data_IF_159711436066
#
_entry.id   IF_159711436066
#
_cell.length_a   1.000
_cell.length_b   1.000
_cell.length_c   1.000
_cell.angle_alpha   90.00
_cell.angle_beta   90.00
_cell.angle_gamma   90.00
#
_symmetry.space_group_name_H-M   'P 1'
#
loop_
_entity.id
_entity.type
_entity.pdbx_description
1 polymer ?
#
# COMPACT_ATOMS: atom_id res chain seq x y z
N UNK A 1 47.87 5.99 12.43
CA UNK A 1 47.65 6.41 13.51
C UNK A 1 46.51 5.71 14.28
N UNK A 2 46.20 5.40 15.80
CA UNK A 2 44.78 5.19 15.97
C UNK A 2 44.89 3.50 15.69
N UNK A 3 43.88 2.90 15.45
CA UNK A 3 43.37 2.02 14.51
C UNK A 3 43.77 1.89 13.26
N UNK A 4 43.90 3.09 12.35
CA UNK A 4 44.11 3.12 10.97
C UNK A 4 46.05 2.46 10.85
N UNK A 5 45.67 0.52 10.55
CA UNK A 5 46.78 0.49 10.33
C UNK A 5 46.71 -0.70 9.16
N UNK A 6 47.31 -0.74 8.38
CA UNK A 6 47.79 -1.58 7.15
C UNK A 6 46.33 -1.17 6.25
N UNK A 7 45.79 -3.02 5.76
CA UNK A 7 44.12 -2.52 4.94
C UNK A 7 43.29 -3.00 6.10
N UNK A 8 43.17 -2.37 7.24
CA UNK A 8 41.71 -2.01 7.96
C UNK A 8 40.37 -1.59 7.72
N UNK A 9 40.76 -0.37 6.75
CA UNK A 9 40.00 0.34 6.02
C UNK A 9 38.94 -0.39 4.87
N UNK A 10 39.77 -1.49 4.23
CA UNK A 10 39.11 -2.17 3.24
C UNK A 10 38.52 -3.71 3.92
N UNK A 11 39.22 -4.19 5.35
CA UNK A 11 38.64 -5.12 6.27
C UNK A 11 37.90 -5.18 7.19
N UNK A 12 37.15 -3.80 7.28
CA UNK A 12 36.63 -3.41 8.25
C UNK A 12 34.60 -3.98 8.29
N UNK A 13 34.71 -4.39 9.56
CA UNK A 13 32.87 -5.31 9.51
C UNK A 13 31.97 -4.20 9.80
N UNK A 14 30.90 -4.24 9.52
CA UNK A 14 29.89 -3.16 9.86
C UNK A 14 29.67 -3.29 11.41
N UNK A 15 29.86 -4.69 12.14
CA UNK A 15 29.76 -4.32 13.13
C UNK A 15 30.60 -4.56 14.31
N UNK A 16 31.73 -3.80 13.37
CA UNK A 16 32.94 -4.09 14.30
C UNK A 16 33.44 -2.86 15.13
N UNK A 17 33.90 -2.64 16.23
CA UNK A 17 34.24 -2.08 17.25
C UNK A 17 35.60 -1.42 16.97
N UNK A 18 35.32 -0.07 16.69
CA UNK A 18 36.51 0.91 16.34
C UNK A 18 36.86 1.78 17.53
N UNK A 19 37.56 2.00 18.29
CA UNK A 19 37.64 2.54 19.63
C UNK A 19 37.68 4.30 19.72
N UNK A 20 38.13 4.97 18.35
CA UNK A 20 37.31 5.94 18.16
C UNK A 20 35.98 6.14 17.87
N UNK A 21 35.44 5.60 17.39
CA UNK A 21 34.06 5.97 17.57
C UNK A 21 33.30 4.66 19.03
N UNK A 22 33.40 4.70 19.71
CA UNK A 22 32.95 4.19 21.12
C UNK A 22 31.61 4.93 21.39
N UNK A 23 31.06 5.79 21.76
CA UNK A 23 30.26 6.86 21.88
C UNK A 23 28.97 6.23 20.60
N UNK A 24 29.14 6.29 19.80
CA UNK A 24 28.55 5.79 18.77
C UNK A 24 28.21 3.98 18.47
N UNK A 25 28.72 3.48 19.08
CA UNK A 25 28.70 1.89 19.28
C UNK A 25 27.71 1.38 20.58
N UNK A 26 27.32 2.61 21.41
CA UNK A 26 26.28 2.16 22.25
C UNK A 26 24.64 2.55 21.49
N UNK A 27 24.42 2.16 20.69
CA UNK A 27 23.82 2.14 19.62
C UNK A 27 24.05 1.73 17.87
N UNK A 28 22.34 0.60 17.55
CA UNK A 28 22.51 0.31 16.71
C UNK A 28 22.86 0.83 15.29
N UNK A 29 23.55 0.07 14.33
CA UNK A 29 24.32 1.07 13.60
C UNK A 29 25.76 -0.20 12.79
N UNK A 30 25.91 0.93 11.67
CA UNK A 30 27.10 0.09 11.05
C UNK A 30 28.70 1.12 10.66
N UNK A 31 29.77 1.04 11.58
CA UNK A 31 30.85 1.23 11.33
C UNK A 31 31.38 0.89 9.53
N UNK A 32 31.83 2.13 8.85
CA UNK A 32 32.23 2.26 7.98
C UNK A 32 33.43 3.09 7.25
N UNK A 33 34.74 2.76 6.76
CA UNK A 33 35.82 3.29 6.71
C UNK A 33 36.14 4.01 5.21
N UNK A 34 36.64 4.76 5.21
CA UNK A 34 36.86 5.57 3.77
C UNK A 34 38.46 6.11 3.83
N UNK A 35 39.10 5.94 3.26
CA UNK A 35 40.93 6.53 2.56
C UNK A 35 40.92 8.01 2.28
N UNK A 36 41.42 8.76 3.25
CA UNK A 36 41.50 9.76 2.73
C UNK A 36 43.18 10.22 2.68
N UNK A 37 43.36 11.55 2.13
CA UNK A 37 44.84 12.01 1.52
C UNK A 37 46.10 11.62 2.49
N UNK A 38 46.90 11.71 1.61
CA UNK A 38 48.43 10.84 2.71
C UNK A 38 49.17 12.52 2.81
N UNK A 39 49.85 12.27 3.58
CA UNK A 39 51.44 13.44 3.77
C UNK A 39 51.23 14.50 4.16
N UNK A 40 52.10 15.59 4.32
CA UNK A 40 52.45 16.76 5.26
C UNK A 40 51.32 17.25 4.60
N UNK A 41 50.71 17.75 3.14
CA UNK A 41 49.86 18.74 2.74
C UNK A 41 48.28 18.45 3.12
N UNK A 42 48.06 17.40 4.04
CA UNK A 42 47.28 16.96 4.61
C UNK A 42 47.04 16.62 5.96
N UNK A 43 48.34 17.27 6.98
CA UNK A 43 48.35 16.89 8.14
C UNK A 43 48.48 15.49 8.43
N UNK A 44 49.20 14.67 7.84
CA UNK A 44 49.81 13.60 8.26
C UNK A 44 51.61 13.52 7.93
N UNK A 45 52.16 12.74 9.19
CA UNK A 45 53.68 12.47 8.88
C UNK A 45 54.06 11.59 8.20
N UNK A 46 52.92 10.56 7.67
CA UNK A 46 53.55 10.04 6.78
C UNK A 46 52.84 10.01 5.46
N UNK A 47 53.43 9.36 4.28
CA UNK A 47 53.02 9.37 3.02
C UNK A 47 52.08 7.96 2.68
N UNK A 48 51.63 7.67 3.58
CA UNK A 48 50.08 6.14 3.81
C UNK A 48 49.09 7.40 3.93
N UNK A 49 47.56 6.92 2.84
CA UNK A 49 46.40 7.01 3.20
C UNK A 49 45.41 7.28 4.58
N UNK A 50 44.69 8.40 5.07
CA UNK A 50 44.96 8.40 6.50
C UNK A 50 43.16 7.13 6.40
N UNK A 51 42.64 7.07 7.79
CA UNK A 51 41.76 6.33 7.51
C UNK A 51 40.48 7.03 7.78
N UNK A 52 39.25 7.87 7.74
CA UNK A 52 38.16 7.86 7.99
C UNK A 52 37.20 7.34 8.24
N UNK A 53 36.97 6.44 9.24
CA UNK A 53 35.97 6.02 10.29
C UNK A 53 34.89 7.05 10.68
N UNK A 54 33.91 6.49 10.28
CA UNK A 54 32.39 6.57 10.62
C UNK A 54 31.51 5.95 11.20
N UNK A 55 30.58 6.18 11.61
CA UNK A 55 29.48 5.15 12.16
C UNK A 55 28.27 6.06 11.80
N UNK A 56 26.99 5.25 11.75
CA UNK A 56 25.83 5.33 10.73
C UNK A 56 25.10 4.97 12.02
N UNK A 57 24.60 5.28 13.42
CA UNK A 57 24.35 4.92 14.38
C UNK A 57 22.99 5.49 14.42
N UNK A 58 22.10 4.39 14.78
CA UNK A 58 20.40 4.93 14.52
C UNK A 58 20.15 5.51 15.69
N UNK A 59 18.91 6.85 16.11
CA UNK A 59 18.32 7.20 17.49
C UNK A 59 17.08 7.26 16.93
N UNK A 60 16.31 6.49 17.87
CA UNK A 60 14.98 6.67 18.02
C UNK A 60 14.42 7.81 18.45
N UNK A 61 13.60 8.58 17.20
CA UNK A 61 13.13 10.00 17.73
C UNK A 61 11.68 9.61 18.28
N UNK A 62 11.52 8.76 19.29
CA UNK A 62 10.47 8.48 19.45
C UNK A 62 10.10 6.89 20.54
N UNK A 63 9.44 6.81 21.91
CA UNK A 63 9.53 5.74 22.27
C UNK A 63 8.48 4.50 21.79
N UNK A 64 7.58 4.62 20.50
CA UNK A 64 6.55 3.65 20.46
C UNK A 64 7.51 2.86 19.58
N UNK A 65 6.96 1.32 19.87
CA UNK A 65 7.37 0.79 18.96
C UNK A 65 6.81 -0.49 17.75
N UNK A 66 7.17 -0.32 16.88
CA UNK A 66 6.15 -1.48 15.76
C UNK A 66 6.35 -2.60 15.89
N UNK A 67 5.68 -3.90 15.98
CA UNK A 67 5.13 -5.20 15.89
C UNK A 67 5.09 -4.67 14.26
N UNK A 68 6.27 -5.50 13.09
CA UNK A 68 6.04 -5.79 12.02
C UNK A 68 5.67 -7.03 11.89
N UNK A 69 4.75 -7.67 10.87
CA UNK A 69 3.90 -8.50 10.23
C UNK A 69 4.08 -8.35 9.01
N UNK A 70 3.37 -9.78 8.27
CA UNK A 70 2.90 -10.03 6.97
C UNK A 70 2.09 -11.51 7.03
N UNK A 71 1.01 -11.27 6.52
CA UNK A 71 -0.24 -12.52 6.37
C UNK A 71 0.59 -13.74 5.36
N UNK A 72 0.60 -14.57 6.33
CA UNK A 72 1.09 -15.80 5.17
C UNK A 72 0.13 -16.40 4.47
N UNK A 73 -1.25 -16.02 5.28
CA UNK A 73 -2.46 -16.84 4.41
C UNK A 73 -3.40 -15.72 4.88
N UNK A 74 -4.72 -15.49 3.92
CA UNK A 74 -5.93 -15.20 4.52
C UNK A 74 -7.24 -16.54 4.11
N UNK A 75 -8.16 -16.14 5.21
CA UNK A 75 -9.50 -16.80 5.09
C UNK A 75 -10.37 -15.93 5.02
N UNK A 76 -11.15 -16.33 3.94
CA UNK A 76 -12.07 -15.54 3.00
C UNK A 76 -13.20 -16.09 3.94
N UNK A 77 -14.46 -15.09 4.32
CA UNK A 77 -15.44 -15.50 4.56
C UNK A 77 -16.39 -14.54 3.81
N UNK A 78 -17.75 -15.46 3.77
CA UNK A 78 -18.77 -15.04 2.53
C UNK A 78 -20.20 -14.26 3.39
N UNK A 79 -19.86 -13.23 2.82
CA UNK A 79 -21.70 -12.41 3.99
C UNK A 79 -22.65 -12.57 2.82
N UNK A 80 -23.73 -13.29 3.25
CA UNK A 80 -24.86 -13.30 2.31
C UNK A 80 -26.01 -12.92 3.06
N UNK A 81 -27.35 -12.32 2.50
CA UNK A 81 -28.50 -12.32 3.51
C UNK A 81 -29.47 -13.32 2.48
N UNK A 82 -29.94 -14.45 2.93
CA UNK A 82 -31.18 -15.21 3.04
C UNK A 82 -32.63 -14.54 3.53
N UNK A 83 -33.48 -14.24 1.86
CA UNK A 83 -34.57 -14.29 2.13
C UNK A 83 -35.57 -15.10 1.93
N UNK A 84 -36.28 -15.67 2.56
CA UNK A 84 -37.19 -16.85 2.14
C UNK A 84 -38.67 -16.38 2.87
N UNK A 85 -39.82 -16.57 1.79
CA UNK A 85 -41.21 -16.24 1.91
C UNK A 85 -41.93 -17.74 1.57
N UNK A 86 -42.51 -18.14 2.65
CA UNK A 86 -43.27 -19.15 3.23
C UNK A 86 -44.75 -18.59 3.25
N UNK A 87 -45.86 -19.23 2.79
CA UNK A 87 -46.93 -18.83 3.19
C UNK A 87 -47.27 -17.62 3.39
N UNK A 88 -46.61 -16.38 2.82
CA UNK A 88 -47.35 -15.09 3.09
C UNK A 88 -46.02 -14.11 4.36
N UNK A 89 -44.98 -15.16 5.37
CA UNK A 89 -44.49 -14.52 5.71
C UNK A 89 -43.07 -14.90 5.25
N UNK A 90 -41.97 -13.51 5.25
CA UNK A 90 -40.74 -13.42 5.03
C UNK A 90 -39.70 -13.34 6.15
N UNK A 91 -39.00 -14.11 6.41
CA UNK A 91 -37.75 -14.37 6.93
C UNK A 91 -36.42 -13.88 5.99
N UNK A 92 -36.07 -13.41 7.04
CA UNK A 92 -34.52 -12.65 6.33
C UNK A 92 -33.05 -12.66 7.07
N UNK A 93 -32.11 -13.97 6.69
CA UNK A 93 -31.51 -14.46 7.82
C UNK A 93 -29.85 -14.40 7.25
N UNK A 94 -28.81 -13.23 7.93
CA UNK A 94 -27.74 -13.64 7.60
C UNK A 94 -27.09 -14.40 7.72
N UNK A 95 -26.30 -14.89 6.61
CA UNK A 95 -25.34 -15.91 6.75
C UNK A 95 -24.51 -15.81 6.39
N UNK A 96 -22.86 -16.23 7.61
CA UNK A 96 -21.66 -16.28 7.30
C UNK A 96 -21.39 -17.57 6.76
N UNK A 97 -20.80 -17.52 5.54
CA UNK A 97 -20.27 -18.96 4.29
C UNK A 97 -18.80 -18.45 4.53
N UNK A 98 -18.06 -19.91 4.46
CA UNK A 98 -16.69 -20.53 4.11
C UNK A 98 -16.64 -21.18 3.31
N UNK A 99 -15.82 -21.16 2.29
CA UNK A 99 -15.49 -21.79 1.02
C UNK A 99 -15.16 -23.56 1.27
N UNK A 100 -16.19 -24.08 0.68
CA UNK A 100 -15.90 -25.75 -0.05
C UNK A 100 -16.77 -25.87 1.74
N UNK A 101 -17.29 -25.18 2.70
CA UNK A 101 -18.08 -25.67 3.43
C UNK A 101 -19.82 -25.57 3.64
N UNK A 102 -20.59 -26.45 3.80
CA UNK A 102 -21.84 -26.62 3.80
C UNK A 102 -22.12 -25.75 4.87
N UNK A 103 -23.18 -25.13 4.70
CA UNK A 103 -23.80 -24.53 5.99
C UNK A 103 -25.45 -24.51 5.70
N UNK A 104 -26.30 -25.20 6.92
CA UNK A 104 -27.86 -25.97 6.67
C UNK A 104 -28.65 -24.77 7.62
N UNK A 105 -29.38 -24.26 7.22
CA UNK A 105 -30.50 -22.91 7.42
C UNK A 105 -31.82 -23.29 7.02
N UNK A 106 -32.88 -23.22 8.24
CA UNK A 106 -34.33 -23.28 7.49
C UNK A 106 -34.66 -24.17 6.50
N UNK A 107 -33.83 -25.36 6.66
CA UNK A 107 -34.04 -26.44 5.48
C UNK A 107 -33.72 -26.32 4.16
N UNK A 108 -32.21 -25.18 4.07
CA UNK A 108 -31.97 -25.03 3.00
C UNK A 108 -30.29 -25.31 3.31
N UNK A 109 -29.52 -26.40 2.63
CA UNK A 109 -28.36 -26.20 2.23
C UNK A 109 -27.46 -25.86 1.69
N UNK A 110 -26.65 -24.47 2.43
CA UNK A 110 -25.76 -24.05 1.05
C UNK A 110 -24.12 -23.94 1.44
N UNK A 111 -23.91 -24.21 0.23
CA UNK A 111 -22.33 -24.57 -0.11
C UNK A 111 -21.39 -23.70 -1.25
N UNK A 112 -20.78 -23.03 -0.83
CA UNK A 112 -19.56 -21.91 -1.58
C UNK A 112 -19.02 -23.03 -2.18
N UNK A 113 -18.90 -23.36 -3.93
CA UNK A 113 -18.78 -24.63 -4.51
C UNK A 113 -17.00 -23.88 -4.76
N UNK A 114 -17.34 -22.34 -5.41
CA UNK A 114 -16.17 -21.63 -6.42
C UNK A 114 -16.41 -20.06 -5.33
N UNK A 115 -15.17 -19.86 -5.21
CA UNK A 115 -14.75 -18.54 -5.17
C UNK A 115 -13.55 -17.93 -5.77
N UNK A 116 -13.47 -17.13 -6.80
CA UNK A 116 -12.84 -15.99 -7.57
C UNK A 116 -12.76 -15.02 -7.48
N UNK A 117 -11.59 -14.17 -7.17
CA UNK A 117 -11.35 -12.78 -6.25
C UNK A 117 -9.73 -12.62 -7.33
N UNK A 118 -9.95 -10.71 -6.90
CA UNK A 118 -8.63 -10.37 -8.16
C UNK A 118 -7.65 -10.61 -6.76
N UNK A 119 -6.40 -10.37 -8.01
CA UNK A 119 -5.01 -10.54 -7.09
C UNK A 119 -5.11 -9.25 -6.49
N UNK A 120 -5.36 -8.84 -5.31
CA UNK A 120 -5.09 -7.54 -5.04
C UNK A 120 -3.35 -7.32 -4.14
N UNK A 121 -3.25 -6.40 -4.40
CA UNK A 121 -2.00 -5.99 -3.85
C UNK A 121 -1.48 -6.08 -2.24
N UNK A 122 -2.53 -5.19 -1.83
CA UNK A 122 -2.70 -5.33 -0.09
C UNK A 122 -2.72 -6.14 0.24
N UNK A 123 -3.13 -7.89 -0.33
CA UNK A 123 -2.89 -9.00 0.55
C UNK A 123 -1.50 -9.17 0.87
N UNK A 124 -0.49 -9.04 0.05
CA UNK A 124 0.91 -9.34 -0.08
C UNK A 124 1.52 -8.38 0.83
N UNK A 125 1.12 -7.43 1.38
CA UNK A 125 1.52 -6.08 2.01
C UNK A 125 2.10 -6.59 3.49
N UNK A 126 3.22 -5.37 4.12
CA UNK A 126 3.13 -5.89 5.41
C UNK A 126 2.69 -4.81 6.09
N UNK A 127 2.63 -5.41 7.52
CA UNK A 127 2.02 -4.02 8.47
C UNK A 127 2.69 -3.84 10.07
N UNK A 128 2.25 -2.46 10.33
CA UNK A 128 3.05 -2.57 11.37
C UNK A 128 1.73 -1.95 12.42
N UNK A 129 1.88 -2.70 13.96
CA UNK A 129 1.07 -2.39 14.68
C UNK A 129 1.82 -1.82 15.74
N UNK A 130 1.47 -0.96 16.47
CA UNK A 130 1.45 0.00 17.39
C UNK A 130 0.75 0.12 18.57
N UNK A 131 0.79 0.93 19.88
CA UNK A 131 -0.39 1.50 20.47
C UNK A 131 -1.10 2.46 19.78
N UNK A 132 -0.63 3.32 19.09
CA UNK A 132 -1.85 4.02 18.48
C UNK A 132 -2.59 3.61 16.92
N UNK A 133 -2.12 2.40 16.63
CA UNK A 133 -3.04 1.69 15.85
C UNK A 133 -2.25 0.97 14.64
N UNK A 134 -2.75 0.47 13.52
CA UNK A 134 -2.23 0.10 12.73
C UNK A 134 -1.90 1.12 11.30
N UNK A 135 -0.54 0.29 10.71
CA UNK A 135 0.19 1.11 9.88
C UNK A 135 -0.01 0.19 8.65
N UNK A 136 -0.14 0.27 7.54
CA UNK A 136 0.23 -0.84 5.91
C UNK A 136 1.50 -0.11 5.77
N UNK A 137 2.52 -0.74 5.63
CA UNK A 137 3.71 -0.52 5.05
C UNK A 137 3.89 -0.94 3.04
N UNK A 138 4.30 -0.20 2.80
CA UNK A 138 5.17 0.08 1.02
C UNK A 138 5.88 -0.72 1.14
N UNK A 139 5.96 -1.56 -0.22
CA UNK A 139 7.07 -2.47 -0.78
C UNK A 139 8.50 -1.61 -0.76
N UNK A 140 8.34 -0.66 -0.79
CA UNK A 140 9.75 -0.19 -0.60
C UNK A 140 10.48 0.75 0.78
N UNK A 141 9.10 0.58 2.13
CA UNK A 141 9.87 0.91 3.15
C UNK A 141 10.80 0.29 3.74
N UNK A 142 11.84 0.65 4.07
CA UNK A 142 12.68 -0.07 4.62
C UNK A 142 13.12 0.41 5.97
N UNK A 143 13.50 -0.83 6.57
CA UNK A 143 13.48 -0.69 8.26
C UNK A 143 14.88 -0.54 8.92
N UNK A 144 15.17 0.28 9.42
CA UNK A 144 16.27 0.47 9.83
C UNK A 144 17.23 -0.27 10.87
N UNK A 145 16.15 -0.59 11.85
CA UNK A 145 16.32 -1.27 13.13
C UNK A 145 15.35 -2.19 13.30
N UNK A 146 15.65 -3.78 14.08
CA UNK A 146 14.71 -4.65 13.77
C UNK A 146 15.15 -5.57 15.30
N UNK A 147 14.57 -5.70 16.11
CA UNK A 147 14.59 -6.05 17.33
C UNK A 147 13.96 -7.37 17.40
N UNK A 148 14.25 -8.42 18.25
CA UNK A 148 13.92 -9.76 18.46
C UNK A 148 12.36 -9.66 18.63
N UNK A 149 12.43 -9.00 20.23
CA UNK A 149 11.34 -8.77 20.87
C UNK A 149 10.94 -7.22 21.47
N UNK A 150 10.05 -6.64 22.16
CA UNK A 150 9.60 -5.41 22.56
C UNK A 150 10.61 -5.07 23.53
N UNK A 151 11.06 -6.21 24.52
CA UNK A 151 11.81 -5.41 25.77
C UNK A 151 13.18 -5.58 25.05
N UNK A 152 13.59 -6.16 24.42
CA UNK A 152 14.79 -6.10 23.71
C UNK A 152 15.04 -4.63 23.17
N UNK A 153 13.80 -3.99 21.90
CA UNK A 153 13.66 -3.01 21.63
C UNK A 153 13.50 -1.95 22.61
N UNK A 154 13.04 -1.77 23.59
CA UNK A 154 13.19 -0.98 24.82
C UNK A 154 14.07 -0.91 25.85
N UNK A 155 14.59 -2.14 26.22
CA UNK A 155 15.85 -1.56 27.31
C UNK A 155 17.11 -1.78 26.86
N UNK A 156 17.07 -2.65 25.51
CA UNK A 156 18.55 -3.17 25.01
C UNK A 156 18.62 -2.31 23.47
N UNK A 157 18.07 -1.54 23.01
CA UNK A 157 18.24 -0.96 21.78
C UNK A 157 19.39 -0.98 21.20
N UNK A 158 20.63 -0.51 21.90
CA UNK A 158 21.93 -1.29 21.20
C UNK A 158 22.28 -2.59 20.34
N UNK A 159 21.42 -3.65 21.03
CA UNK A 159 21.65 -5.04 20.73
C UNK A 159 20.83 -5.54 19.49
N UNK A 160 20.13 -4.28 18.92
CA UNK A 160 18.77 -4.73 17.63
C UNK A 160 19.61 -4.86 16.86
N UNK A 161 19.53 -5.37 15.80
CA UNK A 161 19.95 -5.74 14.31
C UNK A 161 19.58 -4.62 13.29
N UNK A 162 20.36 -4.21 12.63
CA UNK A 162 20.48 -2.84 11.63
C UNK A 162 20.48 -3.12 10.13
N UNK A 163 19.81 -2.57 9.74
CA UNK A 163 20.18 -2.86 8.07
C UNK A 163 20.74 -1.32 7.44
N UNK A 164 21.24 -1.58 6.45
CA UNK A 164 22.23 -0.05 5.69
C UNK A 164 20.75 0.33 4.61
N UNK A 165 20.73 1.44 5.41
CA UNK A 165 19.38 2.61 4.89
C UNK A 165 19.61 3.64 4.56
N UNK A 166 21.69 4.22 4.57
CA UNK A 166 21.55 5.33 4.33
C UNK A 166 22.71 5.89 3.25
N UNK A 167 22.87 6.70 2.13
CA UNK A 167 23.74 6.82 1.35
C UNK A 167 24.70 7.75 1.82
N UNK A 168 26.01 7.00 1.94
CA UNK A 168 27.41 8.21 2.27
C UNK A 168 28.31 8.32 1.79
N UNK A 169 28.35 9.73 1.84
CA UNK A 169 29.66 10.66 1.06
C UNK A 169 30.70 11.11 2.12
N UNK A 170 31.70 10.83 1.48
CA UNK A 170 33.06 11.59 1.88
C UNK A 170 33.45 12.48 2.11
N UNK A 171 34.04 13.72 2.30
CA UNK A 171 34.79 15.07 2.54
C UNK A 171 36.10 14.26 2.84
N UNK A 172 37.41 14.90 3.04
CA UNK A 172 38.63 15.03 3.60
C UNK A 172 38.64 15.09 4.99
N UNK A 173 37.37 15.78 5.98
CA UNK A 173 37.37 15.61 7.05
C UNK A 173 36.29 14.89 7.79
N UNK A 174 35.13 14.78 7.10
CA UNK A 174 33.80 14.48 7.54
C UNK A 174 33.38 13.69 6.30
N UNK A 175 32.62 12.23 6.71
CA UNK A 175 31.44 11.92 5.97
C UNK A 175 30.21 12.68 6.13
N UNK A 176 29.15 12.31 4.90
CA UNK A 176 27.81 13.17 4.75
C UNK A 176 27.30 12.08 4.39
N UNK A 177 25.84 11.65 5.32
CA UNK A 177 25.15 10.71 5.15
C UNK A 177 23.72 11.55 5.00
N UNK A 178 23.21 10.51 3.74
CA UNK A 178 21.67 11.18 3.04
C UNK A 178 20.99 9.78 3.66
N UNK A 179 20.32 10.19 4.52
CA UNK A 179 19.30 8.63 5.02
C UNK A 179 17.83 8.98 3.99
N UNK A 180 16.85 7.43 3.36
CA UNK A 180 15.46 7.72 3.27
C UNK A 180 15.01 8.28 4.48
N UNK A 181 14.26 9.19 3.51
CA UNK A 181 13.21 9.98 5.00
C UNK A 181 11.81 8.87 5.36
N UNK A 182 11.67 7.96 5.13
CA UNK A 182 10.75 6.81 5.60
C UNK A 182 10.77 6.35 6.63
N UNK A 183 10.13 7.57 7.30
CA UNK A 183 9.56 7.33 9.02
C UNK A 183 8.34 7.06 8.84
N UNK A 184 7.88 6.03 10.11
CA UNK A 184 6.35 6.03 10.77
C UNK A 184 6.00 7.25 11.43
N UNK A 185 6.81 8.48 11.27
CA UNK A 185 6.12 9.98 11.65
C UNK A 185 6.09 10.37 10.34
N UNK A 186 6.82 10.24 9.56
CA UNK A 186 6.37 11.07 8.45
C UNK A 186 5.35 10.09 7.19
N UNK A 187 5.39 8.77 7.62
CA UNK A 187 4.09 8.55 7.14
C UNK A 187 2.79 8.76 7.72
N UNK A 188 2.66 10.04 8.16
CA UNK A 188 1.34 10.34 8.29
C UNK A 188 0.41 10.85 7.39
N UNK A 189 0.72 10.48 5.90
CA UNK A 189 -0.38 10.62 5.07
C UNK A 189 -1.40 9.11 5.25
N UNK A 190 -2.68 9.68 5.01
CA UNK A 190 -3.85 9.05 5.59
C UNK A 190 -3.89 7.59 4.94
N UNK A 191 -2.95 7.31 4.26
CA UNK A 191 -3.13 5.59 3.28
C UNK A 191 -2.25 4.80 3.83
N UNK A 192 -1.80 5.29 4.50
CA UNK A 192 -0.75 4.33 5.61
C UNK A 192 -1.26 3.99 6.95
N UNK A 193 -1.93 4.57 7.58
CA UNK A 193 -2.97 4.50 8.77
C UNK A 193 -4.38 3.68 8.76
N UNK A 194 -4.62 2.83 9.19
CA UNK A 194 -5.67 1.67 9.11
C UNK A 194 -6.59 2.53 10.01
N UNK A 195 -7.81 2.53 9.50
CA UNK A 195 -8.71 1.68 8.06
C UNK A 195 -7.76 2.80 7.16
N UNK A 196 -7.78 1.89 6.29
CA UNK A 196 -7.43 2.48 4.85
C UNK A 196 -8.62 1.58 3.58
N UNK A 197 -8.65 2.92 2.81
CA UNK A 197 -10.01 2.04 1.92
C UNK A 197 -9.27 2.97 0.36
N UNK A 198 -9.12 1.71 -0.18
CA UNK A 198 -8.53 1.24 -1.70
C UNK A 198 -9.53 0.87 -2.69
N UNK A 199 -9.55 1.13 -3.56
CA UNK A 199 -10.41 0.56 -4.91
C UNK A 199 -10.98 -0.72 -4.18
N UNK A 200 -12.04 -0.90 -4.02
CA UNK A 200 -12.85 -2.06 -3.91
C UNK A 200 -12.24 -2.61 -2.75
N UNK A 201 -11.54 -1.87 -1.81
CA UNK A 201 -11.16 -3.02 -0.64
C UNK A 201 -11.05 -1.88 0.73
N UNK A 202 -11.66 -2.47 1.83
CA UNK A 202 -12.00 -1.43 2.90
C UNK A 202 -10.74 -2.63 3.76
N UNK A 203 -9.72 -1.60 4.25
CA UNK A 203 -8.53 -2.66 4.88
C UNK A 203 -8.99 -2.02 6.18
N UNK A 204 -9.32 -2.84 7.47
CA UNK A 204 -9.51 -2.59 8.84
C UNK A 204 -8.53 -3.49 9.83
N UNK A 205 -8.33 -2.96 10.84
CA UNK A 205 -7.42 -3.52 12.14
C UNK A 205 -7.63 -3.40 13.07
N UNK A 206 -8.21 -4.62 13.90
CA UNK A 206 -8.72 -4.21 15.37
C UNK A 206 -7.94 -5.30 16.42
N UNK A 207 -7.92 -6.78 16.14
CA UNK A 207 -7.29 -7.55 16.60
C UNK A 207 -5.87 -8.53 15.32
N UNK A 208 -7.12 -8.43 14.51
CA UNK A 208 -6.29 -8.93 13.05
C UNK A 208 -6.06 -8.03 11.91
N UNK A 209 -5.58 -7.90 11.17
CA UNK A 209 -5.95 -7.32 9.62
C UNK A 209 -7.08 -7.96 9.42
N UNK A 210 -8.50 -7.33 8.71
CA UNK A 210 -9.37 -7.43 7.83
C UNK A 210 -9.32 -6.73 6.63
N UNK A 211 -10.17 -7.60 5.14
CA UNK A 211 -10.01 -7.10 3.99
C UNK A 211 -11.05 -7.18 3.68
N UNK A 212 -12.57 -6.37 3.52
CA UNK A 212 -13.62 -6.42 2.95
C UNK A 212 -13.45 -6.19 1.40
N UNK A 213 -14.48 -7.01 0.71
CA UNK A 213 -14.17 -6.67 -0.81
C UNK A 213 -15.41 -6.93 -1.29
N UNK A 214 -16.12 -5.87 -2.60
CA UNK A 214 -17.06 -6.18 -3.41
C UNK A 214 -16.99 -6.61 -4.87
N UNK A 215 -15.51 -7.15 -5.02
CA UNK A 215 -14.65 -7.09 -6.14
C UNK A 215 -14.54 -9.04 -6.16
N UNK A 216 -15.59 -9.74 -6.05
CA UNK A 216 -15.41 -11.34 -6.19
C UNK A 216 -16.47 -11.75 -6.91
N UNK A 217 -16.49 -12.69 -7.11
CA UNK A 217 -17.41 -13.82 -7.80
C UNK A 217 -17.60 -14.90 -7.05
N UNK A 218 -18.57 -15.56 -6.65
CA UNK A 218 -19.02 -16.97 -5.56
C UNK A 218 -19.89 -17.37 -6.25
N UNK A 219 -19.81 -18.87 -6.40
CA UNK A 219 -20.75 -19.74 -6.69
C UNK A 219 -21.14 -20.39 -5.77
N UNK A 220 -22.52 -20.36 -5.54
CA UNK A 220 -23.26 -20.83 -4.59
C UNK A 220 -23.83 -22.21 -5.16
N UNK A 221 -24.01 -23.28 -4.00
CA UNK A 221 -24.75 -24.50 -4.41
C UNK A 221 -26.22 -24.80 -2.74
N UNK A 222 -26.83 -24.37 -3.47
CA UNK A 222 -27.91 -23.96 -2.79
C UNK A 222 -29.15 -25.43 -2.96
N UNK A 223 -29.22 -26.45 -1.79
CA UNK A 223 -30.18 -27.23 -2.01
C UNK A 223 -31.41 -27.49 -1.10
N UNK A 224 -32.38 -27.93 -1.27
CA UNK A 224 -33.47 -27.68 -0.32
C UNK A 224 -33.29 -29.55 -0.01
N UNK A 225 -34.15 -29.87 1.21
CA UNK A 225 -34.60 -30.55 1.70
C UNK A 225 -35.54 -31.25 1.20
N UNK A 226 -36.44 -30.30 1.07
CA UNK A 226 -37.88 -31.17 0.77
C UNK A 226 -37.21 -31.10 -1.30
N UNK A 227 -38.64 -31.78 -1.71
CA UNK A 227 -39.01 -31.90 -3.17
C UNK A 227 -39.29 -30.79 -3.80
N UNK A 228 -39.40 -29.74 -4.01
CA UNK A 228 -39.52 -28.33 -5.07
C UNK A 228 -39.27 -28.12 -6.40
N UNK A 229 -40.32 -27.89 -6.86
CA UNK A 229 -40.11 -27.40 -7.89
C UNK A 229 -39.59 -26.06 -8.24
N UNK A 230 -38.96 -25.97 -8.75
CA UNK A 230 -37.99 -24.63 -8.84
C UNK A 230 -37.86 -23.67 -10.04
N UNK A 231 -38.04 -22.50 -10.17
CA UNK A 231 -38.33 -21.71 -11.21
C UNK A 231 -37.37 -20.53 -11.20
N UNK A 232 -36.44 -20.01 -11.94
CA UNK A 232 -35.85 -19.20 -11.59
C UNK A 232 -36.72 -17.78 -12.26
N UNK A 233 -36.52 -16.46 -11.39
CA UNK A 233 -37.32 -15.41 -11.62
C UNK A 233 -36.39 -14.57 -11.51
N UNK A 234 -35.91 -13.54 -13.05
CA UNK A 234 -35.20 -12.73 -12.69
C UNK A 234 -36.07 -11.43 -12.41
N UNK A 235 -35.82 -10.87 -11.17
CA UNK A 235 -36.38 -9.23 -10.76
C UNK A 235 -35.74 -7.99 -11.36
N UNK A 236 -35.43 -7.51 -12.34
CA UNK A 236 -34.66 -6.69 -12.90
C UNK A 236 -35.85 -5.50 -13.05
N UNK A 237 -35.60 -3.99 -12.00
CA UNK A 237 -36.85 -3.54 -12.25
C UNK A 237 -35.83 -1.99 -12.46
N UNK A 238 -36.74 -1.17 -13.08
CA UNK A 238 -36.21 0.14 -13.89
C UNK A 238 -35.10 1.56 -12.59
N UNK A 239 -34.08 1.15 -12.65
CA UNK A 239 -33.07 2.39 -12.14
C UNK A 239 -32.85 3.49 -12.87
N UNK A 240 -32.44 4.42 -11.82
CA UNK A 240 -31.94 5.72 -12.65
C UNK A 240 -30.95 6.40 -11.67
N UNK A 241 -29.56 6.34 -12.59
CA UNK A 241 -28.16 6.76 -11.66
C UNK A 241 -27.80 7.94 -12.69
N UNK A 242 -26.86 8.91 -11.44
CA UNK A 242 -26.29 9.84 -11.87
C UNK A 242 -24.83 10.42 -11.62
N UNK A 243 -24.01 11.11 -11.60
CA UNK A 243 -22.71 10.92 -10.92
C UNK A 243 -22.15 12.56 -11.41
N UNK A 244 -21.15 12.56 -10.19
CA UNK A 244 -20.26 13.80 -10.11
C UNK A 244 -19.11 13.57 -11.33
N UNK A 245 -18.62 14.53 -11.24
CA UNK A 245 -17.37 14.45 -11.72
C UNK A 245 -16.30 14.03 -11.14
N UNK A 246 -15.30 13.74 -11.48
CA UNK A 246 -13.90 13.19 -11.58
C UNK A 246 -12.94 14.18 -10.43
N UNK A 247 -12.45 13.43 -9.26
CA UNK A 247 -11.30 14.49 -8.63
C UNK A 247 -10.72 13.95 -8.37
N UNK A 248 -9.08 13.95 -8.05
CA UNK A 248 -8.36 12.93 -7.05
C UNK A 248 -6.77 13.22 -8.34
N UNK A 249 -6.23 12.13 -8.18
CA UNK A 249 -4.97 11.94 -8.60
C UNK A 249 -4.67 10.66 -9.75
N UNK A 250 -3.94 10.83 -10.64
CA UNK A 250 -3.51 9.51 -11.61
C UNK A 250 -2.23 9.35 -11.21
N UNK A 251 -2.01 7.73 -11.46
CA UNK A 251 -0.63 7.24 -10.85
C UNK A 251 -0.73 7.25 -9.56
N UNK A 252 -1.60 7.18 -8.65
CA UNK A 252 -1.23 7.26 -7.33
C UNK A 252 -1.62 6.88 -6.47
N UNK A 253 -1.81 5.63 -5.30
CA UNK A 253 -2.36 5.12 -4.05
C UNK A 253 -3.96 5.27 -3.95
N UNK A 254 -4.24 6.99 -3.60
CA UNK A 254 -5.31 7.44 -3.28
C UNK A 254 -6.50 7.44 -3.85
N UNK A 255 -5.32 7.47 -5.96
CA UNK A 255 -6.73 7.00 -7.07
C UNK A 255 -7.72 8.75 -6.66
N UNK A 256 -8.66 8.66 -8.00
CA UNK A 256 -9.70 9.45 -8.15
C UNK A 256 -10.72 9.05 -7.46
N UNK A 257 -11.72 10.16 -7.37
CA UNK A 257 -13.04 9.77 -6.36
C UNK A 257 -14.49 10.50 -7.70
N UNK A 258 -14.82 9.71 -7.58
CA UNK A 258 -16.10 10.28 -8.12
C UNK A 258 -17.80 9.35 -7.27
N UNK A 259 -18.52 10.28 -7.17
CA UNK A 259 -19.68 10.06 -6.53
C UNK A 259 -20.48 9.58 -7.58
N UNK A 260 -21.80 8.97 -7.18
CA UNK A 260 -22.68 8.02 -7.80
C UNK A 260 -23.88 8.45 -7.16
N UNK A 261 -25.01 8.86 -7.31
CA UNK A 261 -26.22 8.68 -6.99
C UNK A 261 -26.99 7.47 -7.84
N UNK A 262 -27.33 6.95 -6.90
CA UNK A 262 -28.71 6.03 -7.28
C UNK A 262 -29.81 5.77 -6.76
N UNK A 263 -30.92 5.77 -7.63
CA UNK A 263 -32.48 5.45 -6.93
C UNK A 263 -33.12 4.13 -8.18
N UNK A 264 -33.93 3.62 -7.11
CA UNK A 264 -34.25 2.20 -7.46
C UNK A 264 -36.12 2.37 -6.78
N UNK A 265 -36.97 1.46 -6.99
CA UNK A 265 -38.36 1.50 -5.84
C UNK A 265 -37.69 0.39 -4.58
N UNK A 266 -37.17 -0.11 -4.70
CA UNK A 266 -36.84 -1.59 -3.53
C UNK A 266 -35.60 -1.80 -3.56
N UNK A 267 -35.18 -1.63 -3.06
CA UNK A 267 -33.48 -1.53 -2.50
C UNK A 267 -32.76 -2.59 -3.08
N UNK A 268 -31.63 -2.07 -3.71
CA UNK A 268 -30.48 -3.32 -4.67
C UNK A 268 -29.65 -2.62 -4.68
N UNK A 269 -28.57 -4.08 -5.66
CA UNK A 269 -27.31 -3.72 -5.98
C UNK A 269 -27.39 -3.82 -7.47
N UNK A 270 -26.65 -2.51 -8.28
CA UNK A 270 -26.22 -2.31 -9.74
C UNK A 270 -24.90 -2.74 -10.30
N UNK A 271 -25.18 -3.06 -11.06
CA UNK A 271 -23.13 -2.98 -11.41
C UNK A 271 -22.97 -2.05 -12.52
N UNK A 272 -21.79 -1.19 -12.05
CA UNK A 272 -21.86 -0.16 -12.94
C UNK A 272 -19.99 -1.18 -13.84
N UNK A 273 -20.46 -1.04 -15.15
CA UNK A 273 -18.92 -0.97 -15.69
C UNK A 273 -18.43 -0.07 -16.68
N UNK A 274 -17.53 0.63 -16.40
CA UNK A 274 -16.29 1.55 -17.09
C UNK A 274 -15.43 0.47 -17.96
N UNK A 275 -14.70 1.56 -18.46
CA UNK A 275 -13.88 0.93 -19.55
C UNK A 275 -12.90 -0.15 -18.70
N UNK A 276 -12.29 -0.03 -17.85
CA UNK A 276 -11.40 -0.56 -16.86
C UNK A 276 -11.76 -1.20 -15.24
N UNK A 277 -12.45 -0.97 -15.00
CA UNK A 277 -13.52 -1.14 -14.12
C UNK A 277 -14.50 -0.71 -13.39
N UNK A 278 -15.14 -2.57 -12.63
CA UNK A 278 -16.41 -2.62 -12.72
C UNK A 278 -16.84 -2.27 -10.74
N UNK A 279 -17.57 -1.89 -10.79
CA UNK A 279 -18.28 -1.43 -9.34
C UNK A 279 -19.61 -1.08 -9.11
N UNK A 280 -19.88 -2.04 -7.72
CA UNK A 280 -21.40 -2.48 -6.78
C UNK A 280 -22.01 -1.41 -6.44
N UNK A 281 -22.97 -1.09 -6.80
CA UNK A 281 -23.73 0.64 -7.22
C UNK A 281 -24.90 -0.05 -5.85
N UNK A 282 -24.79 0.45 -4.48
CA UNK A 282 -26.31 0.91 -3.75
C UNK A 282 -26.94 1.57 -4.17
N UNK A 283 -28.32 1.32 -4.40
CA UNK A 283 -29.93 1.66 -4.94
C UNK A 283 -30.77 1.68 -3.68
N UNK A 284 -31.43 2.44 -3.46
CA UNK A 284 -32.36 2.65 -2.65
C UNK A 284 -33.98 3.79 -3.21
N UNK A 285 -34.66 3.58 -2.41
CA UNK A 285 -35.90 4.37 -2.82
C UNK A 285 -35.76 6.06 -2.40
N UNK A 286 -34.71 6.81 -1.52
CA UNK A 286 -34.30 7.84 -1.54
C UNK A 286 -32.94 7.33 -2.29
N UNK A 287 -32.64 8.66 -2.78
CA UNK A 287 -31.47 8.46 -4.13
C UNK A 287 -30.22 8.84 -2.72
N UNK A 288 -29.79 7.40 -2.59
CA UNK A 288 -28.17 6.74 -2.47
C UNK A 288 -26.84 7.35 -3.02
N UNK A 289 -25.96 8.29 -1.96
CA UNK A 289 -24.99 8.40 -2.52
C UNK A 289 -23.75 7.30 -2.56
N UNK A 290 -22.65 6.71 -3.66
CA UNK A 290 -21.86 5.50 -3.47
C UNK A 290 -20.66 6.59 -3.69
N UNK A 291 -19.32 6.20 -3.15
CA UNK A 291 -18.46 7.04 -3.17
C UNK A 291 -17.44 6.08 -4.41
N UNK A 292 -17.39 6.18 -5.35
CA UNK A 292 -16.44 4.96 -5.92
C UNK A 292 -14.88 6.09 -5.30
N UNK A 293 -13.85 4.95 -5.80
CA UNK A 293 -12.42 4.72 -5.99
C UNK A 293 -12.19 4.21 -7.25
N UNK A 294 -11.54 5.21 -8.40
CA UNK A 294 -11.04 4.74 -9.33
C UNK A 294 -9.46 5.10 -9.36
N UNK A 295 -9.32 4.52 -10.25
CA UNK A 295 -7.64 4.80 -10.70
C UNK A 295 -7.55 4.69 -12.29
N UNK A 296 -6.47 5.64 -12.66
CA UNK A 296 -6.10 6.43 -13.62
C UNK A 296 -4.66 6.28 -14.21
N UNK A 297 -3.97 6.37 -15.25
CA UNK A 297 -2.30 6.45 -15.46
C UNK A 297 -2.71 7.89 -16.33
N UNK A 298 -3.37 8.62 -16.60
CA UNK A 298 -3.89 9.72 -17.70
C UNK A 298 -4.32 11.35 -16.40
N UNK A 299 -4.02 12.26 -17.24
CA UNK A 299 -3.93 13.18 -16.41
C UNK A 299 -6.10 13.42 -17.46
N UNK A 300 -6.27 13.78 -18.23
CA UNK A 300 -7.58 14.06 -18.54
C UNK A 300 -8.47 12.95 -18.60
N UNK A 301 -9.40 12.70 -18.42
CA UNK A 301 -10.57 11.43 -17.86
C UNK A 301 -11.70 11.59 -18.70
N UNK A 302 -12.28 10.98 -19.64
CA UNK A 302 -13.45 10.67 -20.04
C UNK A 302 -13.99 9.27 -20.09
N UNK A 303 -14.19 8.59 -19.13
CA UNK A 303 -14.74 7.62 -19.05
C UNK A 303 -15.98 7.27 -19.74
N UNK A 304 -16.23 6.25 -20.02
CA UNK A 304 -17.66 5.71 -20.38
C UNK A 304 -18.37 4.07 -19.31
N UNK A 305 -19.30 5.16 -18.56
CA UNK A 305 -19.72 3.37 -18.03
C UNK A 305 -20.54 2.77 -18.27
N UNK A 306 -21.14 1.87 -18.33
CA UNK A 306 -22.35 1.11 -19.07
C UNK A 306 -22.90 0.88 -17.82
N UNK A 307 -24.47 0.58 -17.15
CA UNK A 307 -24.78 -0.03 -16.53
C UNK A 307 -26.51 -0.69 -16.84
N UNK A 308 -26.84 -1.59 -16.58
CA UNK A 308 -28.31 -2.48 -16.53
C UNK A 308 -28.95 -2.56 -15.75
N UNK A 309 -30.35 -1.86 -15.92
CA UNK A 309 -31.13 -2.21 -15.03
C UNK A 309 -33.00 -2.32 -15.88
N UNK A 310 -33.91 -2.83 -15.79
CA UNK A 310 -35.29 -2.51 -16.11
C UNK A 310 -34.92 -3.69 -17.49
N UNK A 311 -34.18 -4.20 -18.40
CA UNK A 311 -34.01 -4.83 -19.20
C UNK A 311 -33.38 -3.99 -20.13
N UNK A 312 -32.66 -2.65 -19.89
CA UNK A 312 -32.57 -1.26 -20.54
C UNK A 312 -30.75 -1.54 -19.99
N UNK A 313 -29.58 -1.52 -21.32
CA UNK A 313 -28.58 -0.78 -20.84
C UNK A 313 -28.48 0.55 -21.47
N UNK A 314 -27.84 1.05 -20.13
CA UNK A 314 -27.85 3.17 -20.33
C UNK A 314 -26.57 2.78 -20.07
N UNK A 315 -26.25 4.12 -20.46
CA UNK A 315 -24.75 5.48 -19.74
C UNK A 315 -24.85 6.41 -19.19
N UNK A 316 -23.53 6.23 -18.62
CA UNK A 316 -23.05 7.06 -17.82
C UNK A 316 -21.78 7.86 -18.12
N UNK A 317 -20.97 9.20 -18.08
CA UNK A 317 -19.76 9.54 -18.83
C UNK A 317 -19.43 10.08 -17.38
N UNK A 318 -18.21 9.23 -17.23
CA UNK A 318 -17.57 10.27 -15.82
C UNK A 318 -16.32 11.08 -16.06
N UNK A 319 -16.43 12.33 -15.93
CA UNK A 319 -15.11 13.22 -16.39
C UNK A 319 -14.60 13.85 -15.41
N UNK A 320 -13.10 14.16 -15.89
CA UNK A 320 -12.57 14.95 -14.83
C UNK A 320 -10.77 15.42 -15.20
N UNK A 321 -10.51 16.12 -14.49
CA UNK A 321 -8.94 16.30 -14.85
C UNK A 321 -8.23 16.11 -13.36
N UNK A 322 -7.34 15.40 -13.39
CA UNK A 322 -6.92 14.70 -12.23
C UNK A 322 -5.12 15.36 -12.09
N UNK A 323 -4.72 15.59 -10.71
CA UNK A 323 -3.81 15.98 -10.18
C UNK A 323 -2.09 14.67 -10.67
N UNK A 324 -0.80 15.06 -11.18
CA UNK A 324 0.19 14.43 -10.96
C UNK A 324 0.73 14.70 -9.04
N UNK A 325 0.57 13.09 -8.89
CA UNK A 325 1.46 13.12 -7.49
C UNK A 325 2.58 12.98 -7.96
N UNK A 326 3.81 13.78 -7.83
CA UNK A 326 5.52 13.22 -8.09
C UNK A 326 5.89 12.36 -6.60
N UNK A 327 6.27 10.64 -7.37
CA UNK A 327 6.81 9.88 -6.18
C UNK A 327 7.74 10.55 -5.38
N UNK A 328 7.78 10.55 -4.11
CA UNK A 328 9.11 11.02 -3.27
C UNK A 328 10.20 9.97 -3.68
N UNK A 329 11.48 11.19 -4.69
CA UNK A 329 12.60 9.99 -4.51
C UNK A 329 12.90 9.38 -3.53
N UNK A 330 12.98 8.33 -4.06
CA UNK A 330 14.15 7.28 -2.82
C UNK A 330 15.40 7.30 -3.81
N UNK A 331 16.48 7.48 -2.61
CA UNK A 331 17.82 7.78 -3.22
C UNK A 331 18.39 6.25 -3.56
N UNK A 332 18.08 5.77 -4.63
CA UNK A 332 18.78 5.15 -4.70
C UNK A 332 20.31 4.12 -3.87
N UNK A 333 20.68 2.95 -3.31
CA UNK A 333 21.44 2.74 -2.08
C UNK A 333 22.00 1.57 -2.50
N UNK A 334 23.21 1.68 -3.38
CA UNK A 334 24.23 0.78 -4.39
C UNK A 334 24.43 0.95 -5.41
N UNK A 335 25.45 1.84 -5.70
CA UNK A 335 25.96 1.15 -6.87
C UNK A 335 28.09 0.37 -6.50
N UNK A 336 28.31 -0.38 -6.22
CA UNK A 336 29.05 -0.99 -5.48
C UNK A 336 30.41 -0.41 -6.74
N UNK A 337 31.68 -0.36 -5.73
CA UNK A 337 32.87 0.15 -6.89
C UNK A 337 33.06 -0.75 -7.41
N UNK A 338 32.74 -0.30 -8.74
CA UNK A 338 33.66 -0.10 -10.16
C UNK A 338 33.80 1.12 -10.34
N UNK A 339 35.05 1.38 -10.67
CA UNK A 339 35.52 2.74 -11.64
C UNK A 339 34.89 3.26 -12.84
N UNK A 340 33.46 3.74 -12.81
CA UNK A 340 33.37 4.17 -13.87
C UNK A 340 33.32 5.83 -13.90
N UNK A 341 34.46 6.45 -14.09
CA UNK A 341 33.80 7.94 -14.16
C UNK A 341 32.50 8.32 -14.31
N UNK A 342 31.79 9.13 -13.69
CA UNK A 342 30.55 9.47 -13.67
C UNK A 342 30.53 10.25 -15.02
N UNK A 343 29.95 9.69 -16.01
CA UNK A 343 29.38 10.28 -17.08
C UNK A 343 28.65 11.74 -16.76
N UNK A 344 28.46 12.94 -17.14
CA UNK A 344 27.89 13.43 -17.36
C UNK A 344 26.51 13.52 -18.04
N UNK A 345 25.74 12.78 -17.40
CA UNK A 345 24.63 12.26 -18.25
C UNK A 345 23.42 11.58 -17.62
N UNK A 346 23.79 10.80 -16.50
CA UNK A 346 22.95 9.42 -15.60
C UNK A 346 21.71 10.49 -14.95
N UNK A 347 20.92 11.80 -15.05
CA UNK A 347 19.96 12.70 -14.26
C UNK A 347 18.65 12.03 -15.64
N UNK A 348 18.84 11.64 -15.86
CA UNK A 348 17.20 11.55 -16.99
C UNK A 348 16.64 10.44 -16.69
N UNK A 349 17.18 9.23 -15.99
CA UNK A 349 16.65 8.02 -16.11
C UNK A 349 15.23 7.77 -15.10
N UNK A 350 15.34 9.16 -14.14
CA UNK A 350 14.39 9.20 -13.04
C UNK A 350 13.09 10.14 -13.25
N UNK A 351 12.83 10.81 -14.08
CA UNK A 351 11.95 11.79 -14.35
C UNK A 351 11.08 11.34 -14.91
N UNK A 352 9.93 10.44 -13.78
CA UNK A 352 7.98 10.59 -14.62
C UNK A 352 7.66 11.70 -14.93
N UNK A 353 7.00 12.03 -16.08
CA UNK A 353 7.53 13.27 -16.85
C UNK A 353 5.48 13.20 -16.74
N UNK A 354 4.93 14.35 -16.12
CA UNK A 354 3.64 14.77 -16.04
C UNK A 354 2.71 14.61 -17.42
N UNK A 355 1.22 14.43 -17.53
CA UNK A 355 0.78 13.82 -18.54
C UNK A 355 0.17 15.70 -18.94
N UNK A 356 0.87 15.73 -20.24
CA UNK A 356 0.87 17.47 -20.60
C UNK A 356 -0.15 17.88 -21.27
N UNK A 357 -1.02 16.90 -22.09
CA UNK A 357 -2.35 16.77 -22.69
C UNK A 357 -3.43 17.92 -21.74
N UNK A 358 -3.49 17.84 -20.91
CA UNK A 358 -4.14 19.42 -20.09
C UNK A 358 -3.59 20.51 -20.62
N UNK A 359 -2.33 20.66 -20.88
CA UNK A 359 -1.45 21.95 -21.03
C UNK A 359 -1.80 22.18 -22.91
N UNK A 360 -1.81 20.88 -23.86
CA UNK A 360 -2.03 20.81 -25.24
C UNK A 360 -3.73 21.66 -25.58
N UNK A 361 -4.57 21.28 -24.62
CA UNK A 361 -6.03 21.46 -24.71
C UNK A 361 -6.28 23.15 -24.05
N UNK A 362 -5.54 23.75 -23.67
CA UNK A 362 -5.61 24.94 -23.15
C UNK A 362 -5.11 25.56 -24.56
N UNK A 363 -4.02 25.63 -24.92
CA UNK A 363 -3.36 26.07 -26.09
C UNK A 363 -4.00 25.73 -27.28
N UNK A 364 -5.00 25.04 -27.20
CA UNK A 364 -5.20 24.67 -28.72
C UNK A 364 -7.03 25.35 -28.57
N UNK A 365 -7.45 25.98 -27.39
CA UNK A 365 -8.63 26.67 -27.29
C UNK A 365 -8.37 28.23 -27.31
N UNK A 366 -6.91 28.78 -26.77
CA UNK A 366 -6.81 30.00 -27.72
C UNK A 366 -6.10 30.09 -28.73
#
# INVERSE_FOLDING_TARGET
MGSCLGSKCRTLQQNESIPELYEAEKLPGYSMCSSTCAGLACGCLTPFPGCLFYRVAQVPKSEEIYHIFKCTSWNPEIHILLETTLAGTTTSNPLQLHPYMSKTTDGWDIKVTSLQHAIHSALSKRFAESTTGFKMLGDAFKIAVECPDEYTARERFANCSNEIVCSCSHTMAAAQCVCSQNSFRESQNSITNLPAIEPHLNITAMETVMIDTDDTEVTLLITSENQLQMAQVVVDPPCSLHATGITGCYDCSEGAKATVYCRLEEPSEVTLECTDQTFLIKCSKQTKANVLKLQYDHAEVKDLCLFRCGGKTSKIELSGTLLYHTPTLDHEIFEGDTKRSASKGDWWNNFAIPDISPLLGAITKH
#
